data_IF_516614842469
#
_entry.id   IF_516614842469
#
_cell.length_a   1.000
_cell.length_b   1.000
_cell.length_c   1.000
_cell.angle_alpha   90.00
_cell.angle_beta   90.00
_cell.angle_gamma   90.00
#
_symmetry.space_group_name_H-M   'P 1'
#
loop_
_entity.id
_entity.type
_entity.pdbx_description
1 polymer ?
#
# COMPACT_ATOMS: atom_id res chain seq x y z
N UNK A 1 22.67 5.36 20.71
CA UNK A 1 21.85 4.05 20.71
C UNK A 1 21.73 3.74 19.30
N UNK A 2 22.23 2.70 18.93
CA UNK A 2 21.95 1.71 17.61
C UNK A 2 21.19 1.81 17.05
N UNK A 3 21.32 2.47 15.61
CA UNK A 3 20.04 2.43 14.83
C UNK A 3 19.09 1.33 14.31
N UNK A 4 18.28 1.10 14.81
CA UNK A 4 17.04 -0.27 14.72
C UNK A 4 17.54 -0.46 13.06
N UNK A 5 18.08 -2.04 13.08
CA UNK A 5 17.58 -2.09 11.55
C UNK A 5 16.19 -2.22 10.75
N UNK A 6 16.00 -1.35 9.88
CA UNK A 6 15.10 -1.63 9.56
C UNK A 6 13.93 -2.69 8.82
N UNK A 7 14.62 -3.90 9.20
CA UNK A 7 14.30 -5.30 8.57
C UNK A 7 13.43 -5.61 9.82
N UNK A 8 13.64 -5.30 10.72
CA UNK A 8 12.47 -5.57 12.17
C UNK A 8 11.19 -4.95 11.74
N UNK A 9 10.92 -4.33 11.01
CA UNK A 9 9.47 -3.93 10.25
C UNK A 9 8.89 -4.76 9.73
N UNK A 10 9.75 -5.93 8.86
CA UNK A 10 9.42 -7.01 8.12
C UNK A 10 9.23 -7.54 8.54
N UNK A 11 8.77 -8.90 7.95
CA UNK A 11 8.96 -10.32 8.38
C UNK A 11 8.63 -11.31 7.21
N UNK A 12 8.36 -12.59 7.20
CA UNK A 12 7.96 -13.18 6.20
C UNK A 12 6.83 -13.99 6.07
N UNK A 13 5.52 -13.69 5.18
CA UNK A 13 4.59 -14.36 5.13
C UNK A 13 4.34 -15.43 4.11
N UNK A 14 3.63 -16.27 4.47
CA UNK A 14 3.07 -17.11 2.69
C UNK A 14 2.17 -16.80 2.47
N UNK A 15 1.53 -16.65 1.50
CA UNK A 15 0.62 -15.99 1.12
C UNK A 15 -0.11 -16.70 -0.10
N UNK A 16 -0.95 -17.25 -0.59
CA UNK A 16 -1.95 -17.90 -1.17
C UNK A 16 -3.41 -17.17 -1.99
N UNK A 17 -3.92 -17.09 -2.64
CA UNK A 17 -5.33 -16.79 -3.04
C UNK A 17 -6.16 -16.39 -2.20
N UNK A 18 -6.62 -17.43 -1.15
CA UNK A 18 -8.22 -17.58 0.17
C UNK A 18 -7.37 -17.23 1.25
N UNK A 19 -5.47 -17.02 1.29
CA UNK A 19 -5.47 -17.36 2.58
C UNK A 19 -3.63 -16.22 2.95
N UNK A 20 -3.58 -15.56 3.78
CA UNK A 20 -1.96 -14.79 3.62
C UNK A 20 -2.02 -14.84 5.32
N UNK A 21 -0.95 -15.12 5.77
CA UNK A 21 -0.26 -16.18 6.91
C UNK A 21 1.39 -15.10 7.32
N UNK A 22 1.40 -14.72 8.57
CA UNK A 22 2.80 -14.18 9.06
C UNK A 22 3.69 -15.23 9.28
N UNK A 23 4.80 -15.90 9.16
CA UNK A 23 5.34 -16.82 10.08
C UNK A 23 6.16 -16.25 11.37
N UNK A 24 6.13 -16.88 12.10
CA UNK A 24 6.81 -16.68 13.86
C UNK A 24 8.40 -17.25 13.24
N UNK A 25 9.00 -16.29 14.18
CA UNK A 25 10.65 -16.57 13.90
C UNK A 25 11.10 -17.80 14.06
N UNK A 26 9.98 -18.98 14.55
CA UNK A 26 10.24 -20.78 15.03
C UNK A 26 10.08 -21.01 13.67
N UNK A 27 9.10 -20.40 13.03
CA UNK A 27 8.61 -21.50 12.11
C UNK A 27 9.62 -21.97 10.91
N UNK A 28 9.57 -23.43 10.22
CA UNK A 28 10.82 -23.62 9.09
C UNK A 28 9.98 -23.45 7.70
N UNK A 29 10.31 -22.16 6.60
CA UNK A 29 9.22 -21.66 5.93
C UNK A 29 8.84 -22.61 4.71
N UNK A 30 10.07 -23.69 4.66
CA UNK A 30 9.75 -24.55 3.58
C UNK A 30 9.15 -25.35 3.95
N UNK A 31 9.09 -26.12 5.19
CA UNK A 31 8.45 -26.92 5.67
C UNK A 31 7.22 -26.64 5.66
N UNK A 32 6.72 -25.50 6.03
CA UNK A 32 5.46 -24.60 5.85
C UNK A 32 4.27 -24.70 4.72
N UNK A 33 5.73 -24.02 3.44
CA UNK A 33 4.92 -24.54 2.77
C UNK A 33 4.88 -25.53 1.68
N UNK A 34 5.54 -27.02 2.22
CA UNK A 34 5.26 -28.31 1.91
C UNK A 34 3.68 -28.47 2.17
N UNK A 35 3.57 -27.97 3.53
CA UNK A 35 2.64 -28.23 3.91
C UNK A 35 1.36 -27.83 3.59
N UNK A 36 1.53 -26.73 3.12
CA UNK A 36 0.18 -25.90 3.10
C UNK A 36 -1.36 -26.31 2.58
N UNK A 37 -1.44 -26.80 0.87
CA UNK A 37 -2.29 -27.73 0.64
C UNK A 37 -3.33 -28.28 1.43
N UNK A 38 -2.50 -29.30 2.08
CA UNK A 38 -2.48 -30.63 2.52
C UNK A 38 -3.05 -30.13 4.53
N UNK A 39 -2.45 -29.28 5.09
CA UNK A 39 -2.49 -29.35 6.49
C UNK A 39 -3.15 -27.73 6.79
N UNK A 40 -2.67 -26.80 6.54
CA UNK A 40 -2.50 -25.40 6.46
C UNK A 40 -4.04 -24.83 6.09
N UNK A 41 -4.33 -25.04 4.66
CA UNK A 41 -5.34 -24.53 4.25
C UNK A 41 -6.51 -25.31 4.52
N UNK A 42 -6.56 -26.40 4.86
CA UNK A 42 -7.91 -27.25 5.38
C UNK A 42 -8.45 -27.13 6.85
N UNK A 43 -7.13 -26.35 7.43
CA UNK A 43 -7.86 -25.65 8.86
C UNK A 43 -8.06 -24.70 9.27
N UNK A 44 -7.68 -24.13 7.97
CA UNK A 44 -7.93 -22.66 8.13
C UNK A 44 -9.10 -21.88 7.32
N UNK A 45 -9.30 -22.65 6.00
CA UNK A 45 -10.16 -22.44 5.27
C UNK A 45 -11.03 -23.50 5.04
N UNK A 46 -12.23 -22.70 3.84
CA UNK A 46 -12.98 -24.12 3.25
C UNK A 46 -12.29 -24.11 1.52
N UNK A 47 -11.00 -23.31 1.45
CA UNK A 47 -10.95 -23.26 -0.05
C UNK A 47 -10.67 -24.18 -0.79
N UNK A 48 -10.75 -24.28 -1.84
CA UNK A 48 -10.42 -25.30 -2.66
C UNK A 48 -8.82 -25.42 -2.95
N UNK A 49 -7.92 -26.59 -2.46
CA UNK A 49 -6.44 -26.42 -2.02
C UNK A 49 -5.88 -26.84 -3.75
N UNK A 50 -6.34 -27.00 -4.32
CA UNK A 50 -5.72 -27.53 -5.96
C UNK A 50 -5.86 -25.94 -6.54
N UNK A 51 -6.52 -24.85 -6.46
CA UNK A 51 -6.24 -23.25 -6.51
C UNK A 51 -5.21 -22.62 -6.06
N UNK A 52 -4.74 -23.38 -5.29
CA UNK A 52 -3.99 -22.56 -4.04
C UNK A 52 -2.37 -22.42 -4.32
N UNK A 53 -1.69 -21.34 -4.49
CA UNK A 53 -0.63 -21.31 -5.23
C UNK A 53 0.63 -20.56 -3.90
N UNK A 54 0.73 -21.17 -2.77
CA UNK A 54 1.79 -20.19 -2.04
C UNK A 54 3.23 -20.17 -1.81
N UNK A 55 3.66 -18.43 -2.01
CA UNK A 55 4.38 -17.79 -2.35
C UNK A 55 4.95 -17.22 -0.95
N UNK A 56 6.40 -17.35 -0.63
CA UNK A 56 7.26 -16.56 0.31
C UNK A 56 6.69 -15.19 0.03
N UNK A 57 6.48 -14.23 0.72
CA UNK A 57 6.75 -12.31 0.53
C UNK A 57 7.28 -12.27 1.94
N UNK A 58 8.11 -11.21 1.60
CA UNK A 58 8.74 -10.30 2.77
C UNK A 58 7.68 -9.02 2.25
N UNK A 59 7.09 -8.64 3.71
CA UNK A 59 5.77 -7.72 3.90
C UNK A 59 6.27 -7.09 5.68
N UNK A 60 5.15 -6.27 5.83
CA UNK A 60 5.05 -5.24 6.48
C UNK A 60 4.66 -6.46 8.19
N UNK A 61 5.28 -6.28 8.74
CA UNK A 61 5.20 -7.69 10.19
C UNK A 61 3.74 -6.48 10.49
N UNK A 62 2.68 -7.53 10.88
CA UNK A 62 1.30 -7.15 11.23
C UNK A 62 1.95 -6.42 12.76
N UNK A 63 2.67 -7.14 13.82
CA UNK A 63 3.35 -6.54 15.26
C UNK A 63 3.59 -5.13 15.36
N UNK A 64 4.11 -4.61 14.02
CA UNK A 64 5.06 -2.95 13.95
C UNK A 64 3.36 -2.14 14.15
N UNK A 65 3.85 -1.62 15.51
CA UNK A 65 2.61 -0.69 16.20
C UNK A 65 2.95 0.95 14.87
N UNK A 66 2.18 1.46 14.81
CA UNK A 66 2.30 2.69 13.76
C UNK A 66 2.85 3.46 14.45
N UNK A 67 3.09 3.86 16.01
CA UNK A 67 4.05 4.56 16.32
C UNK A 67 5.45 4.48 16.15
N UNK A 68 6.38 3.41 15.77
CA UNK A 68 6.87 2.38 15.64
C UNK A 68 7.54 2.76 14.20
N UNK A 69 6.08 2.52 13.25
CA UNK A 69 6.23 2.58 11.87
C UNK A 69 6.61 4.07 11.30
N UNK A 70 5.80 4.95 12.26
CA UNK A 70 6.00 6.81 12.01
C UNK A 70 7.59 7.18 12.07
N UNK A 71 8.48 6.52 12.90
CA UNK A 71 9.75 6.95 13.08
C UNK A 71 10.47 6.09 12.00
N UNK A 72 10.36 5.11 11.15
CA UNK A 72 11.17 4.70 9.89
C UNK A 72 11.30 6.16 9.11
N UNK A 73 12.99 5.76 8.73
CA UNK A 73 13.32 7.32 7.93
C UNK A 73 13.93 6.90 6.85
N UNK A 74 14.43 5.16 6.92
CA UNK A 74 14.71 4.27 5.74
C UNK A 74 14.32 3.97 4.49
N UNK A 75 14.88 4.81 3.68
CA UNK A 75 14.17 4.94 2.15
C UNK A 75 13.94 3.80 1.56
N UNK A 76 14.41 2.81 1.43
CA UNK A 76 13.95 1.39 1.39
C UNK A 76 12.66 0.81 1.74
N UNK A 77 12.67 0.86 3.35
CA UNK A 77 11.89 1.08 4.11
C UNK A 77 10.49 1.58 3.77
N UNK A 78 10.27 2.54 3.67
CA UNK A 78 9.44 3.52 3.51
C UNK A 78 9.26 3.47 1.90
N UNK A 79 10.08 3.16 0.74
CA UNK A 79 9.22 2.38 -0.42
C UNK A 79 8.69 0.71 -0.39
N UNK A 80 9.46 -0.19 0.12
CA UNK A 80 8.34 -1.06 0.44
C UNK A 80 7.17 -1.17 1.19
N UNK A 81 6.92 0.05 2.13
CA UNK A 81 5.97 0.22 3.02
C UNK A 81 4.71 0.51 2.08
N UNK A 82 5.11 1.54 1.42
CA UNK A 82 4.41 2.17 0.25
C UNK A 82 3.88 1.57 -0.69
N UNK A 83 5.34 0.60 -1.33
CA UNK A 83 4.24 -0.58 -2.67
C UNK A 83 3.74 -1.59 -2.38
N UNK A 84 3.22 -1.62 -0.82
CA UNK A 84 1.81 -2.50 0.18
C UNK A 84 1.01 -1.99 0.15
N UNK A 85 1.31 -1.16 0.64
CA UNK A 85 0.06 -0.07 1.27
C UNK A 85 -0.63 0.78 -0.18
N UNK A 86 0.07 0.64 -0.81
CA UNK A 86 -0.87 1.09 -2.93
C UNK A 86 -1.01 -0.08 -3.14
N UNK A 87 -0.74 -0.99 -3.20
CA UNK A 87 -1.28 -2.07 -3.45
C UNK A 87 -2.76 -3.02 -2.90
N UNK A 88 -2.56 -2.62 -1.23
CA UNK A 88 -3.90 -2.75 -0.46
C UNK A 88 -5.29 -1.24 -1.06
N UNK A 89 -4.73 -0.41 -1.15
CA UNK A 89 -5.27 0.63 -1.33
C UNK A 89 -6.17 0.47 -2.98
N UNK A 90 -5.51 0.17 -4.12
CA UNK A 90 -5.72 -0.31 -5.45
C UNK A 90 -6.50 -1.07 -5.26
N UNK A 91 -6.53 -2.34 -4.68
CA UNK A 91 -7.46 -3.50 -5.05
C UNK A 91 -8.43 -3.30 -3.84
N UNK A 92 -8.92 -1.87 -2.95
CA UNK A 92 -10.11 -1.40 -2.59
C UNK A 92 -10.30 -2.68 -1.00
N UNK A 93 -8.56 -2.94 -0.76
CA UNK A 93 -8.78 -4.15 0.62
C UNK A 93 -8.47 -2.90 2.00
N UNK A 94 -8.26 -1.36 1.53
CA UNK A 94 -8.32 -0.43 2.32
C UNK A 94 -9.46 0.51 2.29
N UNK A 95 -10.51 0.58 3.14
CA UNK A 95 -11.38 1.72 3.14
C UNK A 95 -10.98 3.21 3.27
N UNK A 96 -11.27 3.67 2.15
CA UNK A 96 -11.16 5.36 2.07
C UNK A 96 -12.37 6.30 1.51
N UNK A 97 -12.44 7.24 2.24
CA UNK A 97 -13.25 8.51 1.64
C UNK A 97 -13.06 9.24 0.37
N UNK A 98 -13.42 10.15 -0.21
CA UNK A 98 -13.25 10.14 -1.12
C UNK A 98 -12.06 10.96 -1.18
N UNK A 99 -11.84 11.89 0.25
CA UNK A 99 -10.83 12.82 0.49
C UNK A 99 -9.25 12.29 0.80
N UNK A 100 -9.36 11.17 0.97
CA UNK A 100 -8.24 10.08 1.41
C UNK A 100 -7.93 9.99 -0.05
N UNK A 101 -8.72 10.01 -1.23
CA UNK A 101 -8.54 9.21 -2.56
C UNK A 101 -8.10 10.12 -3.33
N UNK A 102 -7.93 11.55 -3.15
CA UNK A 102 -7.92 12.70 -3.51
C UNK A 102 -6.50 12.91 -3.05
N UNK A 103 -6.26 12.86 -1.92
CA UNK A 103 -5.20 12.91 -1.30
C UNK A 103 -3.73 11.77 -2.30
N UNK A 104 -4.25 10.70 -2.37
CA UNK A 104 -3.14 9.85 -2.78
C UNK A 104 -2.79 10.27 -3.95
N UNK A 105 -4.04 10.30 -4.80
CA UNK A 105 -4.18 10.60 -6.00
C UNK A 105 -2.83 11.66 -6.19
N UNK A 106 -2.73 12.94 -5.17
CA UNK A 106 -1.90 14.36 -6.03
C UNK A 106 -0.73 13.37 -5.20
N UNK A 107 -0.66 12.93 -4.26
CA UNK A 107 1.05 11.92 -4.03
C UNK A 107 1.88 11.33 -5.13
N UNK A 108 0.60 10.44 -5.98
CA UNK A 108 1.11 9.60 -6.72
C UNK A 108 1.38 10.26 -8.12
N UNK A 109 1.19 11.73 -8.31
CA UNK A 109 0.99 12.33 -9.66
C UNK A 109 2.18 13.18 -9.12
N UNK A 110 2.39 13.27 -7.49
CA UNK A 110 4.32 14.17 -7.66
C UNK A 110 5.09 12.85 -7.64
N UNK A 111 4.68 11.66 -7.04
CA UNK A 111 5.91 10.78 -7.20
C UNK A 111 6.85 10.88 -8.36
N UNK A 112 5.31 10.41 -9.35
CA UNK A 112 5.67 10.14 -10.95
C UNK A 112 6.44 11.58 -11.81
N UNK A 113 6.26 13.16 -10.64
CA UNK A 113 6.58 13.82 -11.73
C UNK A 113 8.13 13.96 -10.46
N UNK A 114 9.10 13.17 -10.06
CA UNK A 114 9.81 13.19 -9.35
C UNK A 114 10.05 14.61 -8.50
N UNK A 115 8.83 15.04 -7.52
CA UNK A 115 8.49 16.37 -7.06
C UNK A 115 8.33 17.19 -7.41
N UNK A 116 8.37 17.98 -8.87
CA UNK A 116 8.21 18.67 -9.32
C UNK A 116 6.91 18.88 -9.91
N UNK A 117 6.32 20.30 -9.27
CA UNK A 117 5.03 20.69 -9.26
C UNK A 117 4.97 21.04 -10.94
N UNK A 118 3.74 20.42 -12.09
CA UNK A 118 3.92 21.17 -12.92
C UNK A 118 2.39 20.26 -13.73
N UNK A 119 1.48 21.16 -13.82
CA UNK A 119 -0.11 20.89 -14.57
C UNK A 119 -0.03 20.08 -15.39
N UNK A 120 0.42 20.56 -16.41
CA UNK A 120 0.56 20.33 -17.79
C UNK A 120 0.96 18.58 -17.84
N UNK A 121 2.05 18.23 -17.11
CA UNK A 121 2.26 17.19 -16.89
C UNK A 121 1.41 16.26 -15.77
N UNK A 122 0.81 16.75 -14.78
CA UNK A 122 0.11 16.22 -14.60
C UNK A 122 -1.14 15.34 -14.94
N UNK A 123 -1.98 16.62 -15.64
CA UNK A 123 -3.01 16.65 -16.48
C UNK A 123 -2.67 15.46 -17.65
N UNK A 124 -1.86 15.49 -18.32
CA UNK A 124 -1.49 14.58 -19.00
C UNK A 124 -1.68 12.81 -18.33
N UNK A 125 -0.92 12.54 -17.72
CA UNK A 125 -0.88 11.63 -16.53
C UNK A 125 -1.79 11.52 -16.47
N UNK A 126 -2.49 11.65 -15.45
CA UNK A 126 -3.97 11.56 -14.67
C UNK A 126 -4.57 10.61 -15.87
N UNK A 127 -4.97 11.46 -17.23
CA UNK A 127 -5.84 11.29 -17.98
C UNK A 127 -5.01 9.68 -18.79
N UNK A 128 -4.27 9.31 -18.57
CA UNK A 128 -3.82 7.98 -19.03
C UNK A 128 -3.86 6.73 -17.94
N UNK A 129 -3.72 7.05 -16.94
CA UNK A 129 -3.70 6.58 -15.30
C UNK A 129 -4.60 6.48 -14.52
N UNK A 130 -5.44 7.33 -14.70
CA UNK A 130 -6.67 7.36 -13.75
C UNK A 130 -6.78 5.93 -13.08
N UNK A 131 -6.82 4.58 -13.42
CA UNK A 131 -7.52 3.50 -12.99
C UNK A 131 -5.99 2.95 -11.84
N UNK A 132 -4.91 4.05 -11.96
CA UNK A 132 -3.76 3.75 -11.11
C UNK A 132 -4.30 4.17 -9.82
N UNK A 133 -4.81 5.38 -9.66
CA UNK A 133 -4.89 6.34 -8.32
C UNK A 133 -6.33 5.54 -7.65
N UNK A 134 -7.35 5.04 -8.00
CA UNK A 134 -8.27 5.21 -7.39
C UNK A 134 -8.85 3.95 -7.70
N UNK A 135 -9.09 3.65 -5.99
CA UNK A 135 -9.39 1.94 -5.91
C UNK A 135 -10.51 1.40 -6.92
N UNK A 136 -10.34 0.12 -7.16
CA UNK A 136 -11.52 -0.21 -8.52
C UNK A 136 -12.77 -0.51 -7.91
N UNK A 137 -13.04 -0.56 -6.57
CA UNK A 137 -14.48 -0.36 -6.27
C UNK A 137 -15.22 1.08 -5.84
N UNK A 138 -14.52 1.88 -6.47
CA UNK A 138 -14.88 3.61 -6.15
C UNK A 138 -15.11 4.28 -7.51
N UNK A 139 -14.51 3.06 -8.70
CA UNK A 139 -14.15 3.98 -10.20
C UNK A 139 -15.69 3.52 -11.13
N UNK A 140 -16.27 2.73 -10.60
CA UNK A 140 -17.95 2.54 -11.12
C UNK A 140 -18.43 3.82 -11.01
N UNK A 141 -18.68 3.79 -12.70
CA UNK A 141 -19.56 4.64 -13.20
C UNK A 141 -18.88 6.42 -12.87
N UNK A 142 -17.82 6.58 -12.27
CA UNK A 142 -17.57 8.20 -12.01
C UNK A 142 -16.47 8.92 -12.17
N UNK A 143 -15.62 7.61 -13.47
CA UNK A 143 -14.60 8.40 -14.28
C UNK A 143 -13.80 9.74 -14.53
N UNK A 144 -14.87 10.33 -14.53
CA UNK A 144 -15.06 11.49 -15.55
C UNK A 144 -14.99 12.43 -14.51
N UNK A 145 -15.66 12.32 -13.32
CA UNK A 145 -15.68 12.68 -12.01
C UNK A 145 -14.31 13.17 -11.38
N UNK A 146 -13.90 11.72 -11.10
CA UNK A 146 -12.95 11.37 -10.42
C UNK A 146 -11.63 12.33 -11.04
N UNK A 147 -11.35 12.04 -12.51
CA UNK A 147 -10.09 12.63 -13.42
C UNK A 147 -9.95 14.64 -12.86
N UNK A 148 -11.50 15.18 -12.79
CA UNK A 148 -11.83 16.30 -12.69
C UNK A 148 -11.18 17.19 -11.19
N UNK A 149 -11.93 16.06 -10.17
CA UNK A 149 -11.92 16.44 -8.62
C UNK A 149 -10.10 15.83 -8.68
N UNK A 150 -9.91 14.75 -9.16
CA UNK A 150 -8.34 14.69 -8.33
C UNK A 150 -7.49 15.96 -9.28
N UNK A 151 -7.36 16.69 -10.49
CA UNK A 151 -6.92 17.59 -10.93
C UNK A 151 -7.08 19.12 -10.45
N UNK A 152 -8.52 19.26 -9.92
CA UNK A 152 -8.74 20.47 -9.05
C UNK A 152 -8.13 20.15 -8.14
N UNK A 153 -7.84 19.06 -7.19
CA UNK A 153 -6.89 19.39 -5.74
C UNK A 153 -5.82 19.47 -5.80
N UNK A 154 -5.29 18.71 -6.89
CA UNK A 154 -3.85 18.50 -7.27
C UNK A 154 -3.45 20.32 -7.63
N UNK A 155 -4.34 21.26 -7.91
CA UNK A 155 -3.57 22.56 -7.92
C UNK A 155 -4.33 22.88 -6.87
N UNK A 156 -4.84 23.60 -6.04
CA UNK A 156 -5.15 23.08 -4.71
C UNK A 156 -4.17 23.40 -3.84
N UNK A 157 -3.80 21.53 -4.06
CA UNK A 157 -3.00 21.42 -2.58
C UNK A 157 -1.26 21.10 -2.89
N UNK A 158 -1.21 20.56 -4.97
CA UNK A 158 0.37 20.06 -5.01
C UNK A 158 1.27 20.92 -4.69
N UNK A 159 1.51 22.22 -4.71
CA UNK A 159 2.31 22.83 -4.18
C UNK A 159 3.06 22.79 -2.87
N UNK A 160 1.92 23.05 -1.75
CA UNK A 160 2.05 23.01 -0.32
C UNK A 160 2.03 21.26 0.33
N UNK A 161 2.10 20.69 -0.51
CA UNK A 161 2.47 19.30 -0.17
C UNK A 161 3.95 19.31 -0.50
N UNK A 162 4.95 19.58 -1.65
CA UNK A 162 5.71 19.33 -1.89
C UNK A 162 6.67 20.14 -0.91
N UNK A 163 6.18 21.21 -0.15
CA UNK A 163 6.82 22.52 0.30
C UNK A 163 6.90 22.22 1.87
N UNK A 164 6.16 20.82 2.42
CA UNK A 164 6.02 20.34 3.37
C UNK A 164 6.99 19.19 4.01
N UNK A 165 7.23 18.96 4.56
CA UNK A 165 8.53 17.99 5.33
C UNK A 165 8.23 16.23 4.28
N UNK A 166 8.87 16.33 3.47
CA UNK A 166 8.31 15.15 2.46
C UNK A 166 8.38 13.99 2.91
N UNK A 167 8.88 13.67 4.14
CA UNK A 167 8.54 12.25 4.85
C UNK A 167 7.40 12.23 5.26
N UNK A 168 6.55 13.02 5.82
CA UNK A 168 5.55 13.40 6.37
C UNK A 168 4.55 13.01 5.70
N UNK A 169 4.71 13.14 4.60
CA UNK A 169 3.29 13.29 3.88
C UNK A 169 2.83 12.00 3.00
N UNK A 170 3.71 10.96 2.41
CA UNK A 170 3.64 9.53 1.96
C UNK A 170 3.09 8.94 3.11
N UNK A 171 3.93 9.09 4.41
CA UNK A 171 3.67 8.31 5.73
C UNK A 171 2.43 8.72 6.06
N UNK A 172 1.86 10.11 6.14
CA UNK A 172 0.67 9.91 6.37
C UNK A 172 -0.46 9.71 5.97
N UNK A 173 -0.54 9.58 4.35
CA UNK A 173 -1.64 8.73 3.37
C UNK A 173 -1.25 6.89 3.97
N UNK A 174 -0.70 6.71 4.06
CA UNK A 174 -0.34 5.74 4.20
C UNK A 174 -0.84 5.15 5.53
N UNK A 175 -0.57 5.70 6.12
CA UNK A 175 -0.78 5.43 7.44
C UNK A 175 -2.65 5.90 7.93
N UNK A 176 -3.03 7.00 7.39
CA UNK A 176 -4.65 6.96 7.69
C UNK A 176 -5.30 6.07 6.72
N UNK A 177 -5.24 5.34 5.95
CA UNK A 177 -5.70 4.42 4.69
C UNK A 177 -5.41 3.04 5.80
N UNK A 178 -4.42 2.55 5.54
CA UNK A 178 -4.18 1.28 6.57
C UNK A 178 -4.71 1.16 8.29
N UNK A 179 -4.88 2.32 8.63
CA UNK A 179 -5.58 2.47 10.11
C UNK A 179 -7.09 2.67 10.22
N UNK A 180 -8.05 2.79 9.57
CA UNK A 180 -9.41 2.76 9.58
C UNK A 180 -9.64 1.54 9.61
N UNK A 181 -10.39 0.28 11.10
CA UNK A 181 -10.97 -0.76 10.88
C UNK A 181 -12.21 -0.68 9.99
#
# INVERSE_FOLDING_TARGET
MPEKPYGDIFTIWICSESLELQLKPDHKPVEQMENWRHKILRQLTEGDPSKEDPKLKWRRNAKTGIMDERTITHPAAIHLLFHEAYKNYITALYPCKDQDVLNFAVIIILMKQDGVYNTSTAKAFLSKNLQSMVPEQMMKGKSHAWSNNIFRHYKDVGKSMLEGPSHVQVDMVCFNISCRP
#
